data_IF_734429325511
#
_entry.id   IF_734429325511
#
_cell.length_a   1.000
_cell.length_b   1.000
_cell.length_c   1.000
_cell.angle_alpha   90.00
_cell.angle_beta   90.00
_cell.angle_gamma   90.00
#
_symmetry.space_group_name_H-M   'P 1'
#
loop_
_entity.id
_entity.type
_entity.pdbx_description
1 polymer ?
#
# COMPACT_ATOMS: atom_id res chain seq x y z
N UNK A 1 25.07 9.70 5.62
CA UNK A 1 23.82 10.36 5.32
C UNK A 1 22.30 10.41 6.41
N UNK A 2 21.77 11.35 6.04
CA UNK A 2 20.14 11.33 6.57
C UNK A 2 19.01 10.98 5.85
N UNK A 3 18.01 10.69 6.31
CA UNK A 3 17.00 9.98 5.62
C UNK A 3 16.12 10.43 5.95
N UNK A 4 14.92 10.84 5.66
CA UNK A 4 13.37 11.53 5.93
C UNK A 4 12.38 10.62 5.57
N UNK A 5 11.48 9.86 6.15
CA UNK A 5 10.58 8.67 5.98
C UNK A 5 9.50 9.87 6.15
N UNK A 6 8.47 10.34 5.25
CA UNK A 6 7.24 10.69 5.46
C UNK A 6 5.92 9.63 5.63
N UNK A 7 5.25 10.01 6.28
CA UNK A 7 4.05 9.01 6.92
C UNK A 7 4.33 8.88 8.16
N UNK A 8 2.91 7.75 8.31
CA UNK A 8 3.07 7.68 9.96
C UNK A 8 2.30 5.77 10.54
N UNK A 9 2.27 5.18 8.87
CA UNK A 9 1.27 4.30 8.81
C UNK A 9 2.71 2.65 9.55
N UNK A 10 2.22 1.53 9.62
CA UNK A 10 2.84 0.55 9.44
C UNK A 10 3.89 0.34 8.41
N UNK A 11 3.20 1.07 7.14
CA UNK A 11 4.26 1.01 6.07
C UNK A 11 5.18 1.53 6.59
N UNK A 12 5.08 2.94 6.66
CA UNK A 12 6.87 4.19 7.03
C UNK A 12 7.22 3.83 8.21
N UNK A 13 7.06 2.84 9.21
CA UNK A 13 7.77 1.81 10.14
C UNK A 13 8.39 1.02 9.57
N UNK A 14 7.91 0.40 8.82
CA UNK A 14 8.56 -0.95 7.97
C UNK A 14 10.18 -0.69 7.07
N UNK A 15 9.44 0.51 6.47
CA UNK A 15 10.45 1.32 5.54
C UNK A 15 11.72 2.21 6.33
N UNK A 16 11.39 2.22 7.47
CA UNK A 16 12.07 2.44 8.49
C UNK A 16 12.87 1.90 9.22
N UNK A 17 12.48 0.88 9.71
CA UNK A 17 12.82 -0.87 10.08
C UNK A 17 14.38 -0.76 9.04
N UNK A 18 13.75 -1.20 8.23
CA UNK A 18 14.64 -1.56 6.72
C UNK A 18 15.56 -0.56 6.47
N UNK A 19 15.62 0.62 6.58
CA UNK A 19 16.48 1.68 6.30
C UNK A 19 17.63 1.59 7.75
N UNK A 20 17.36 1.60 9.10
CA UNK A 20 17.61 1.24 10.06
C UNK A 20 18.73 0.53 10.29
N UNK A 21 18.35 -0.78 9.04
CA UNK A 21 19.63 -1.96 8.57
C UNK A 21 21.09 -0.88 8.38
N UNK A 22 21.30 -0.14 7.66
CA UNK A 22 22.37 0.46 7.46
C UNK A 22 22.99 1.03 8.01
N UNK A 23 24.39 0.75 8.16
CA UNK A 23 25.41 1.92 8.81
C UNK A 23 25.54 2.94 8.28
N UNK A 24 25.37 3.16 6.75
CA UNK A 24 25.54 4.50 5.89
C UNK A 24 24.69 5.33 6.63
N UNK A 25 23.34 5.07 6.95
CA UNK A 25 22.56 6.08 7.99
C UNK A 25 22.78 6.71 9.23
N UNK A 26 23.41 7.89 9.00
CA UNK A 26 23.56 8.69 10.77
C UNK A 26 22.57 9.04 11.21
N UNK A 27 21.28 9.46 10.92
CA UNK A 27 20.34 10.01 11.25
C UNK A 27 19.48 9.73 10.18
N UNK A 28 18.18 8.78 11.02
CA UNK A 28 17.04 8.87 10.31
C UNK A 28 15.65 9.46 11.12
N UNK A 29 15.00 10.22 10.16
CA UNK A 29 13.46 10.96 10.36
C UNK A 29 12.16 10.24 9.91
N UNK A 30 10.99 10.23 10.78
CA UNK A 30 9.76 10.30 10.52
C UNK A 30 8.71 10.71 10.47
N UNK A 31 8.38 11.46 9.78
CA UNK A 31 7.58 12.25 10.41
C UNK A 31 6.26 12.45 9.12
N UNK A 32 4.74 12.41 9.99
CA UNK A 32 5.11 12.50 11.34
C UNK A 32 5.40 11.59 12.43
N UNK A 33 5.30 10.09 11.95
CA UNK A 33 5.69 8.78 12.74
C UNK A 33 4.85 8.19 13.67
N UNK A 34 5.13 7.34 14.21
CA UNK A 34 4.65 6.89 15.41
C UNK A 34 4.89 6.35 16.72
N UNK A 35 4.46 5.89 17.21
CA UNK A 35 5.34 5.20 18.79
C UNK A 35 6.28 3.91 18.38
N UNK A 36 6.18 3.36 17.25
CA UNK A 36 7.52 2.20 16.69
C UNK A 36 8.53 3.02 16.20
N UNK A 37 8.14 3.87 15.54
CA UNK A 37 9.31 4.68 14.50
C UNK A 37 10.00 5.29 15.65
N UNK A 38 9.65 6.00 16.61
CA UNK A 38 10.26 6.75 17.62
C UNK A 38 11.06 6.06 18.37
N UNK A 39 11.42 4.50 18.37
CA UNK A 39 12.41 3.46 18.75
C UNK A 39 13.71 3.78 17.99
N UNK A 40 13.27 3.81 16.83
CA UNK A 40 14.20 3.75 15.50
C UNK A 40 15.21 5.11 14.93
N UNK A 41 13.99 5.84 14.55
CA UNK A 41 14.07 7.34 14.10
C UNK A 41 13.30 8.57 15.41
N UNK A 42 14.02 9.94 14.49
CA UNK A 42 12.94 10.94 15.23
C UNK A 42 11.97 11.37 14.77
N UNK A 43 11.15 11.47 14.99
CA UNK A 43 10.08 11.47 15.26
C UNK A 43 9.52 13.00 14.75
N UNK A 44 9.47 13.60 13.78
CA UNK A 44 8.98 15.34 13.96
C UNK A 44 7.78 15.25 13.37
N UNK A 45 6.70 16.21 13.92
CA UNK A 45 5.30 16.64 13.70
C UNK A 45 5.08 17.44 12.83
N UNK A 46 4.64 17.04 11.70
CA UNK A 46 5.06 17.61 10.13
C UNK A 46 3.57 17.29 9.63
N UNK A 47 2.45 18.87 9.34
CA UNK A 47 1.71 18.29 8.40
C UNK A 47 2.36 18.21 6.86
N UNK A 48 1.71 16.98 6.62
CA UNK A 48 2.59 16.97 4.58
C UNK A 48 1.95 17.40 4.12
N UNK A 49 0.91 18.00 3.97
CA UNK A 49 -0.13 18.86 3.19
C UNK A 49 0.44 20.30 2.88
N UNK A 50 1.21 20.89 4.09
CA UNK A 50 1.90 22.29 4.17
C UNK A 50 3.57 21.90 3.26
N UNK A 51 3.37 21.83 2.29
CA UNK A 51 4.74 21.73 1.21
C UNK A 51 5.92 22.59 1.70
N UNK A 52 6.04 23.93 1.98
CA UNK A 52 6.37 25.06 2.53
C UNK A 52 7.32 24.60 3.72
N UNK A 53 6.26 23.52 4.97
CA UNK A 53 7.12 22.99 6.28
C UNK A 53 7.72 22.18 5.44
N UNK A 54 7.31 21.34 5.24
CA UNK A 54 7.86 19.77 4.85
C UNK A 54 9.24 20.47 4.24
N UNK A 55 9.77 21.15 3.22
CA UNK A 55 10.83 21.92 2.63
C UNK A 55 11.38 22.19 3.85
N UNK A 56 11.28 23.41 4.29
CA UNK A 56 11.93 24.49 5.58
C UNK A 56 12.57 22.85 6.88
N UNK A 57 11.53 22.08 7.14
CA UNK A 57 12.21 20.95 7.86
C UNK A 57 13.72 20.41 7.29
N UNK A 58 13.28 19.76 5.77
CA UNK A 58 13.91 19.20 5.31
C UNK A 58 15.79 19.71 5.24
N UNK A 59 15.46 21.52 4.74
CA UNK A 59 16.69 22.13 4.91
C UNK A 59 17.54 22.26 6.07
N UNK A 60 16.58 22.64 7.13
CA UNK A 60 16.94 23.09 8.62
C UNK A 60 17.84 21.97 8.92
N UNK A 61 17.31 20.56 8.69
CA UNK A 61 17.92 19.57 9.43
C UNK A 61 19.02 18.73 7.92
N UNK A 62 19.12 19.11 6.64
CA UNK A 62 20.08 18.56 6.23
C UNK A 62 19.59 17.23 5.60
N UNK A 63 18.53 16.78 5.14
CA UNK A 63 18.23 15.92 4.68
C UNK A 63 18.75 15.43 3.48
N UNK A 64 19.58 14.44 3.01
CA UNK A 64 20.11 13.84 2.00
C UNK A 64 19.03 13.08 1.39
N UNK A 65 18.06 12.74 1.72
CA UNK A 65 16.94 11.41 0.97
C UNK A 65 16.02 11.74 1.68
N UNK A 66 14.81 11.97 0.83
CA UNK A 66 13.12 11.90 1.47
C UNK A 66 12.56 10.81 0.91
N UNK A 67 11.74 10.05 1.63
CA UNK A 67 11.27 8.96 0.77
C UNK A 67 9.74 8.90 1.08
N UNK A 68 8.89 9.50 0.22
CA UNK A 68 7.20 9.85 0.43
C UNK A 68 6.83 8.19 0.71
N UNK A 69 6.16 7.89 2.05
CA UNK A 69 5.35 6.54 2.49
C UNK A 69 3.82 6.98 1.64
N UNK A 70 2.91 7.95 2.31
CA UNK A 70 1.77 7.96 1.38
C UNK A 70 1.44 8.21 0.16
N UNK A 71 -0.10 7.86 -0.24
CA UNK A 71 0.06 8.24 -1.57
C UNK A 71 -0.41 10.15 -2.09
N UNK A 72 -1.41 10.67 -0.72
CA UNK A 72 -1.66 11.66 -0.80
C UNK A 72 -1.05 12.89 -1.06
N UNK A 73 0.58 13.21 -0.43
CA UNK A 73 1.39 14.32 -0.82
C UNK A 73 2.17 13.54 -2.33
N UNK A 74 2.22 12.42 -2.30
CA UNK A 74 2.39 12.33 -4.26
C UNK A 74 1.43 12.84 -5.27
N UNK A 75 0.42 12.76 -4.66
CA UNK A 75 -0.81 12.89 -6.23
C UNK A 75 -0.90 14.37 -5.73
N UNK A 76 -0.91 15.04 -4.94
CA UNK A 76 -0.79 16.54 -4.49
C UNK A 76 0.40 17.43 -5.11
N UNK A 77 1.63 16.34 -5.68
CA UNK A 77 2.79 17.06 -6.45
C UNK A 77 3.91 17.36 -5.23
N UNK A 78 3.83 16.73 -4.01
CA UNK A 78 5.18 17.15 -2.94
C UNK A 78 6.55 16.72 -3.69
N UNK A 79 6.66 15.92 -4.36
CA UNK A 79 7.78 15.79 -5.01
C UNK A 79 8.29 16.49 -5.86
N UNK A 80 7.72 17.09 -7.07
CA UNK A 80 7.75 17.90 -8.00
C UNK A 80 7.95 19.48 -7.33
N UNK A 81 7.56 19.77 -6.00
CA UNK A 81 7.60 20.81 -4.69
C UNK A 81 8.90 20.61 -4.86
N UNK A 82 9.59 19.47 -3.79
CA UNK A 82 10.64 19.40 -3.30
C UNK A 82 11.89 19.30 -4.49
N UNK A 83 11.97 19.16 -5.08
CA UNK A 83 12.57 19.10 -6.59
C UNK A 83 13.41 20.48 -7.30
N UNK A 84 12.19 21.70 -7.03
CA UNK A 84 12.64 22.68 -7.39
C UNK A 84 13.33 23.27 -6.67
N UNK A 85 13.88 22.78 -5.38
CA UNK A 85 14.62 23.22 -4.52
C UNK A 85 15.92 22.24 -4.52
N UNK A 86 16.35 21.32 -5.53
CA UNK A 86 17.35 20.15 -5.28
C UNK A 86 17.33 19.12 -4.43
N UNK A 87 16.32 18.74 -3.61
CA UNK A 87 16.10 17.88 -2.63
C UNK A 87 15.98 16.59 -3.69
N UNK A 88 16.54 15.98 -3.28
CA UNK A 88 16.66 14.42 -3.32
C UNK A 88 14.94 13.51 -2.93
N UNK A 89 14.58 12.80 -3.64
CA UNK A 89 12.90 12.68 -3.56
C UNK A 89 12.76 11.25 -4.15
N UNK A 90 12.87 10.09 -3.31
CA UNK A 90 12.11 8.72 -3.69
C UNK A 90 10.56 8.89 -3.58
N UNK A 91 10.04 8.55 -4.79
CA UNK A 91 8.93 8.58 -5.71
C UNK A 91 8.45 9.52 -6.37
N UNK A 92 7.09 9.08 -7.29
CA UNK A 92 6.42 9.60 -8.46
C UNK A 92 6.21 11.18 -8.36
N UNK A 93 6.51 11.49 -9.33
CA UNK A 93 6.25 13.08 -9.77
C UNK A 93 4.74 13.02 -9.63
N UNK A 94 4.22 14.31 -9.40
CA UNK A 94 2.57 14.53 -9.69
C UNK A 94 1.44 14.52 -11.20
N UNK A 95 1.91 14.15 -11.60
CA UNK A 95 1.60 13.80 -13.60
C UNK A 95 2.06 11.69 -13.00
N UNK A 96 3.10 11.07 -12.64
CA UNK A 96 2.69 10.10 -12.72
C UNK A 96 2.04 9.25 -11.34
N UNK A 97 1.83 9.93 -10.38
CA UNK A 97 1.38 9.45 -9.37
C UNK A 97 -0.28 9.88 -9.50
N UNK A 98 -0.75 10.38 -10.43
CA UNK A 98 -2.34 9.95 -11.34
C UNK A 98 -2.80 8.59 -11.77
N UNK A 99 -1.81 7.99 -12.06
CA UNK A 99 -2.05 6.20 -11.68
C UNK A 99 -3.20 5.35 -10.65
N UNK A 100 -2.42 6.15 -9.35
CA UNK A 100 -3.46 5.95 -7.99
C UNK A 100 -4.44 6.71 -7.94
N UNK A 101 -4.03 8.41 -8.41
CA UNK A 101 -4.83 9.65 -8.23
C UNK A 101 -6.20 9.48 -8.44
N UNK A 102 -6.14 9.21 -9.84
CA UNK A 102 -7.44 9.11 -11.08
C UNK A 102 -7.50 7.67 -11.62
N UNK A 103 -8.82 7.01 -10.91
CA UNK A 103 -8.66 5.38 -11.92
C UNK A 103 -9.13 5.55 -13.09
N UNK A 104 -10.07 6.64 -13.24
CA UNK A 104 -9.76 7.59 -14.93
C UNK A 104 -8.95 7.26 -15.66
N UNK A 105 -8.02 8.09 -14.81
CA UNK A 105 -6.11 8.40 -15.74
C UNK A 105 -6.00 7.02 -16.05
N UNK A 106 -6.57 5.77 -14.98
CA UNK A 106 -5.72 4.71 -15.34
C UNK A 106 -6.13 4.11 -16.41
N UNK A 107 -7.45 3.89 -16.65
CA UNK A 107 -8.01 3.17 -17.23
C UNK A 107 -7.93 3.60 -18.95
N UNK A 108 -7.91 5.29 -18.87
CA UNK A 108 -7.84 5.35 -20.41
C UNK A 108 -6.45 5.22 -20.90
N UNK A 109 -5.35 5.13 -19.62
CA UNK A 109 -4.02 4.50 -20.32
C UNK A 109 -4.31 2.99 -20.85
N UNK A 110 -4.71 2.20 -20.20
CA UNK A 110 -5.46 0.61 -20.15
C UNK A 110 -5.65 0.49 -21.72
N UNK A 111 -6.84 1.38 -21.95
CA UNK A 111 -7.49 1.40 -23.48
C UNK A 111 -6.61 1.48 -24.30
N UNK A 112 -5.70 2.70 -24.07
CA UNK A 112 -5.06 3.20 -25.32
C UNK A 112 -3.98 2.24 -25.26
N UNK A 113 -3.45 1.69 -24.49
CA UNK A 113 -2.33 0.56 -24.31
C UNK A 113 -2.27 -0.97 -24.75
N UNK A 114 -3.90 -1.35 -24.68
CA UNK A 114 -4.02 -2.82 -24.28
C UNK A 114 -3.60 -3.50 -22.90
N UNK A 115 -3.36 -2.22 -22.01
CA UNK A 115 -3.46 -3.05 -20.95
C UNK A 115 -4.30 -4.24 -20.02
N UNK A 116 -4.75 -5.70 -20.03
CA UNK A 116 -5.73 -6.32 -19.42
C UNK A 116 -6.40 -5.83 -18.65
N UNK A 117 -7.74 -5.61 -18.32
CA UNK A 117 -8.22 -5.08 -17.22
C UNK A 117 -9.80 -5.48 -17.72
N UNK A 118 -10.56 -5.09 -16.79
CA UNK A 118 -12.30 -5.00 -17.15
C UNK A 118 -12.74 -4.18 -17.98
N UNK A 119 -13.70 -4.56 -18.43
CA UNK A 119 -14.50 -3.62 -19.29
C UNK A 119 -15.45 -2.58 -18.48
N UNK A 120 -15.51 -1.54 -18.83
CA UNK A 120 -15.98 -0.67 -18.11
C UNK A 120 -16.17 0.78 -19.12
N UNK A 121 -17.17 1.75 -18.28
CA UNK A 121 -17.76 2.95 -18.67
C UNK A 121 -17.58 3.94 -17.30
N UNK A 122 -17.20 5.32 -18.03
CA UNK A 122 -16.94 6.13 -17.23
C UNK A 122 -18.60 7.12 -17.58
N UNK A 123 -18.89 7.84 -16.00
CA UNK A 123 -20.11 8.54 -16.25
C UNK A 123 -20.24 9.44 -15.58
N UNK A 124 -20.41 10.58 -15.31
CA UNK A 124 -20.40 11.97 -14.85
C UNK A 124 -21.59 12.13 -14.36
N UNK A 125 -22.85 11.68 -14.42
CA UNK A 125 -24.19 11.64 -14.12
C UNK A 125 -24.55 10.31 -13.52
N UNK A 126 -25.58 10.94 -12.13
CA UNK A 126 -26.32 9.51 -11.77
C UNK A 126 -27.47 9.03 -13.49
N UNK A 127 -28.00 9.78 -13.80
CA UNK A 127 -29.26 9.23 -15.06
C UNK A 127 -28.18 8.18 -16.13
N UNK A 128 -27.29 8.87 -17.13
CA UNK A 128 -26.47 8.19 -17.39
C UNK A 128 -25.81 6.58 -16.98
N UNK A 129 -26.02 7.26 -15.67
CA UNK A 129 -25.26 5.46 -15.34
C UNK A 129 -26.04 4.47 -14.65
N UNK A 130 -27.33 5.22 -14.23
CA UNK A 130 -29.08 3.96 -14.21
C UNK A 130 -29.07 3.48 -15.53
N UNK A 131 -29.15 4.39 -16.43
CA UNK A 131 -29.54 3.77 -18.03
C UNK A 131 -28.02 2.70 -18.44
N UNK A 132 -27.11 2.86 -18.47
CA UNK A 132 -25.84 1.87 -18.38
C UNK A 132 -26.50 0.66 -17.39
N UNK A 133 -26.71 0.64 -16.21
CA UNK A 133 -26.87 -0.45 -15.04
C UNK A 133 -28.01 -1.23 -15.84
N UNK A 134 -29.29 -0.70 -15.93
CA UNK A 134 -30.25 -1.15 -17.00
C UNK A 134 -29.79 -2.77 -17.75
N UNK A 135 -28.69 -2.76 -18.38
CA UNK A 135 -28.55 -3.02 -19.53
C UNK A 135 -27.14 -4.36 -19.22
N UNK A 136 -26.56 -3.95 -17.82
CA UNK A 136 -25.30 -4.33 -17.47
C UNK A 136 -26.05 -5.76 -17.22
N UNK A 137 -24.27 -6.82 -17.06
CA UNK A 137 -24.66 -7.97 -16.25
C UNK A 137 -24.18 -8.22 -14.54
N UNK A 138 -24.40 -8.82 -13.78
CA UNK A 138 -23.93 -8.52 -12.67
C UNK A 138 -23.69 -9.88 -12.07
N UNK A 139 -22.28 -9.69 -11.32
CA UNK A 139 -22.37 -8.81 -10.32
C UNK A 139 -21.34 -7.62 -11.34
N UNK A 140 -21.75 -6.64 -11.07
CA UNK A 140 -20.74 -5.41 -11.18
C UNK A 140 -20.04 -4.60 -10.43
N UNK A 141 -19.03 -4.19 -10.62
CA UNK A 141 -17.77 -3.20 -9.83
C UNK A 141 -18.41 -1.26 -9.73
N UNK A 142 -18.40 -0.93 -8.71
CA UNK A 142 -19.16 0.79 -9.14
C UNK A 142 -17.83 1.18 -8.18
N UNK A 143 -16.84 2.56 -8.72
CA UNK A 143 -15.93 2.96 -8.10
C UNK A 143 -16.19 4.31 -8.20
N UNK A 144 -15.85 5.36 -7.07
CA UNK A 144 -15.59 6.42 -7.29
C UNK A 144 -14.16 7.00 -7.33
N UNK A 145 -14.14 8.34 -8.65
CA UNK A 145 -13.00 8.60 -8.92
C UNK A 145 -12.38 9.60 -8.40
N UNK A 146 -11.59 9.10 -7.07
CA UNK A 146 -11.04 9.73 -6.38
C UNK A 146 -10.01 9.00 -5.01
N UNK A 147 -9.50 9.36 -4.34
CA UNK A 147 -8.73 8.97 -3.19
C UNK A 147 -9.42 8.42 -1.98
N UNK A 148 -10.23 7.31 -2.14
CA UNK A 148 -11.15 6.49 -1.09
C UNK A 148 -10.63 5.78 -0.06
N UNK A 149 -9.48 5.69 0.10
CA UNK A 149 -8.65 4.53 1.04
C UNK A 149 -9.45 3.20 0.94
N UNK A 150 -9.90 2.56 -0.60
CA UNK A 150 -10.47 1.43 -0.72
C UNK A 150 -12.23 1.70 -0.42
N UNK A 151 -12.84 2.66 0.13
CA UNK A 151 -13.80 2.59 0.53
C UNK A 151 -15.00 2.57 -0.53
N UNK A 152 -14.81 3.90 -1.56
CA UNK A 152 -15.69 4.01 -2.64
C UNK A 152 -15.11 3.04 -3.58
N UNK A 153 -15.64 1.90 -3.12
CA UNK A 153 -15.35 0.60 -4.49
C UNK A 153 -16.75 -0.47 -3.61
N UNK A 154 -17.88 -0.46 -4.63
CA UNK A 154 -19.01 -1.32 -4.46
C UNK A 154 -18.95 -2.79 -5.48
N UNK A 155 -19.76 -3.64 -4.95
CA UNK A 155 -19.57 -4.76 -5.94
C UNK A 155 -20.93 -5.34 -5.48
N UNK A 156 -21.89 -5.06 -6.81
CA UNK A 156 -23.30 -4.57 -6.62
C UNK A 156 -23.72 -6.39 -7.39
N UNK A 157 -24.28 -7.31 -6.25
CA UNK A 157 -24.73 -8.63 -6.98
C UNK A 157 -26.46 -8.28 -8.00
N UNK A 158 -26.77 -6.96 -7.69
CA UNK A 158 -28.10 -7.00 -8.46
C UNK A 158 -28.03 -5.32 -8.78
N UNK A 159 -29.32 -4.73 -9.38
CA UNK A 159 -29.52 -3.67 -10.29
C UNK A 159 -29.58 -2.52 -9.13
N UNK A 160 -30.56 -3.37 -8.12
CA UNK A 160 -30.86 -1.96 -6.62
C UNK A 160 -29.37 -1.88 -5.70
N UNK A 161 -28.99 -2.49 -5.17
CA UNK A 161 -27.38 -2.18 -5.09
C UNK A 161 -26.62 -1.77 -5.57
N UNK A 162 -26.66 -1.75 -7.18
CA UNK A 162 -25.71 -0.79 -7.91
C UNK A 162 -26.55 0.89 -8.04
N UNK A 163 -27.56 0.82 -7.99
CA UNK A 163 -28.25 2.33 -8.26
C UNK A 163 -27.81 3.14 -6.85
N UNK A 164 -28.20 2.04 -5.62
CA UNK A 164 -27.78 2.93 -4.51
C UNK A 164 -26.15 3.36 -4.37
N UNK A 165 -25.71 2.67 -4.97
CA UNK A 165 -24.11 2.94 -4.90
C UNK A 165 -23.70 4.28 -5.70
N UNK A 166 -24.59 4.37 -6.80
CA UNK A 166 -23.89 5.16 -7.89
C UNK A 166 -24.95 6.46 -7.02
N UNK A 167 -25.83 6.60 -6.13
CA UNK A 167 -26.79 7.67 -5.87
C UNK A 167 -25.65 8.25 -4.28
N UNK A 168 -24.86 7.35 -3.67
CA UNK A 168 -24.17 7.71 -2.45
C UNK A 168 -22.80 8.28 -3.05
N UNK A 169 -21.95 7.95 -3.84
CA UNK A 169 -21.12 8.41 -4.97
C UNK A 169 -21.25 9.26 -4.67
N UNK A 170 -22.73 9.92 -5.81
CA UNK A 170 -22.54 11.38 -6.55
C UNK A 170 -23.03 12.06 -5.15
N UNK A 171 -23.82 11.68 -4.31
CA UNK A 171 -23.96 12.00 -3.01
C UNK A 171 -22.69 12.84 -1.99
N UNK A 172 -21.93 12.41 -2.81
CA UNK A 172 -20.77 12.88 -1.98
C UNK A 172 -20.17 11.81 -0.58
N UNK A 173 -20.47 10.87 -0.42
CA UNK A 173 -20.38 10.08 1.05
C UNK A 173 -18.59 9.94 1.19
N UNK A 174 -17.95 9.72 -0.35
CA UNK A 174 -16.55 9.40 -0.33
C UNK A 174 -15.62 11.00 -0.68
N UNK A 175 -16.56 11.97 -0.28
CA UNK A 175 -15.68 13.48 -0.68
C UNK A 175 -16.34 13.59 -2.58
N UNK A 176 -15.89 14.87 -2.93
CA UNK A 176 -16.97 15.10 -4.46
C UNK A 176 -16.06 14.15 -5.50
N UNK A 177 -17.10 13.42 -5.98
CA UNK A 177 -16.59 12.79 -6.93
C UNK A 177 -17.22 13.34 -8.21
N UNK A 178 -16.62 13.55 -9.37
CA UNK A 178 -16.84 14.64 -10.60
C UNK A 178 -17.12 12.90 -11.49
N UNK A 179 -16.75 12.37 -11.51
CA UNK A 179 -16.79 11.09 -12.68
C UNK A 179 -16.94 9.71 -11.60
N UNK A 180 -18.00 8.96 -11.85
CA UNK A 180 -18.12 7.86 -11.43
C UNK A 180 -17.38 6.60 -12.58
N UNK A 181 -17.05 5.16 -12.01
CA UNK A 181 -16.39 4.08 -12.95
C UNK A 181 -17.34 3.06 -12.35
N UNK A 182 -17.90 2.15 -13.64
CA UNK A 182 -18.41 1.19 -13.74
C UNK A 182 -17.83 -0.01 -14.24
N UNK A 183 -17.57 -0.89 -13.80
CA UNK A 183 -16.81 -2.21 -14.42
C UNK A 183 -17.57 -3.59 -14.42
N UNK A 184 -17.32 -4.45 -15.17
CA UNK A 184 -17.23 -6.01 -14.97
C UNK A 184 -16.67 -6.65 -13.49
N UNK A 185 -17.26 -7.41 -13.33
CA UNK A 185 -16.72 -8.42 -12.37
C UNK A 185 -15.93 -8.65 -13.00
N UNK A 186 -14.55 -9.69 -12.81
CA UNK A 186 -14.08 -10.29 -12.69
C UNK A 186 -13.98 -11.20 -11.94
N UNK A 187 -13.88 -12.65 -11.80
CA UNK A 187 -13.82 -13.64 -11.41
C UNK A 187 -12.37 -13.82 -10.85
N UNK A 188 -11.85 -14.33 -10.21
CA UNK A 188 -10.51 -14.34 -9.71
C UNK A 188 -9.65 -14.60 -8.49
N UNK A 189 -8.67 -14.69 -8.16
CA UNK A 189 -7.82 -14.07 -6.95
C UNK A 189 -7.62 -12.64 -7.14
N UNK A 190 -7.04 -11.92 -6.04
CA UNK A 190 -6.30 -11.12 -6.01
C UNK A 190 -4.88 -11.25 -5.51
N UNK A 191 -3.79 -10.53 -6.17
CA UNK A 191 -2.59 -10.48 -5.97
C UNK A 191 -2.17 -9.30 -6.31
N UNK A 192 -0.84 -8.85 -5.10
CA UNK A 192 0.10 -7.64 -5.27
C UNK A 192 1.26 -7.53 -5.87
N UNK A 193 1.22 -7.28 -7.41
CA UNK A 193 2.69 -7.45 -7.60
C UNK A 193 3.45 -5.60 -7.45
N UNK A 194 4.68 -5.45 -7.34
CA UNK A 194 5.71 -4.68 -6.60
C UNK A 194 6.90 -4.85 -7.90
N UNK A 195 7.07 -3.48 -8.28
CA UNK A 195 8.03 -2.99 -9.00
C UNK A 195 8.93 -2.11 -8.60
N UNK A 196 10.25 -1.75 -8.60
CA UNK A 196 10.69 -0.65 -8.59
C UNK A 196 11.18 -0.22 -9.55
N UNK A 197 11.34 1.05 -9.93
CA UNK A 197 11.57 2.14 -10.96
C UNK A 197 12.28 2.95 -11.09
N UNK A 198 13.53 3.18 -11.62
CA UNK A 198 14.24 4.31 -11.56
C UNK A 198 14.17 5.83 -13.35
N UNK A 199 12.70 5.55 -13.57
CA UNK A 199 12.70 6.11 -14.69
C UNK A 199 12.75 5.51 -16.24
N UNK A 200 13.99 4.40 -15.96
CA UNK A 200 14.63 4.28 -17.16
C UNK A 200 14.58 2.26 -16.66
N UNK A 201 15.12 1.86 -15.96
CA UNK A 201 14.66 0.51 -15.58
C UNK A 201 13.80 -0.10 -14.68
N UNK A 202 13.79 -1.02 -14.61
CA UNK A 202 12.11 -1.45 -13.99
C UNK A 202 12.69 -3.09 -13.52
N UNK A 203 12.41 -3.40 -11.95
CA UNK A 203 13.06 -4.82 -11.27
C UNK A 203 11.92 -5.12 -10.61
N UNK A 204 11.45 -6.36 -10.58
CA UNK A 204 10.45 -6.75 -9.39
C UNK A 204 10.95 -6.71 -8.10
N UNK A 205 10.14 -6.14 -7.39
CA UNK A 205 10.22 -5.93 -6.26
C UNK A 205 9.40 -6.55 -4.83
N UNK A 206 8.82 -7.81 -5.30
CA UNK A 206 7.89 -8.90 -4.83
C UNK A 206 6.29 -8.84 -5.05
N UNK A 207 6.05 -10.38 -4.24
CA UNK A 207 4.24 -10.22 -4.66
C UNK A 207 3.68 -10.13 -3.06
N UNK A 208 2.05 -9.87 -3.27
CA UNK A 208 1.86 -10.40 -1.78
C UNK A 208 0.51 -10.98 -1.87
N UNK A 209 -0.44 -11.40 -1.35
CA UNK A 209 -1.21 -11.32 -1.31
C UNK A 209 -2.37 -10.76 0.13
N UNK A 210 -2.90 -9.77 0.27
CA UNK A 210 -3.55 -9.33 1.11
C UNK A 210 -5.51 -9.92 1.18
N UNK A 211 -5.79 -10.04 2.25
CA UNK A 211 -6.55 -10.61 3.04
C UNK A 211 -7.59 -8.92 3.78
N UNK A 212 -8.34 -8.15 2.24
CA UNK A 212 -9.07 -6.81 2.66
C UNK A 212 -10.49 -7.14 3.26
N UNK A 213 -10.67 -8.17 3.92
CA UNK A 213 -12.17 -8.21 4.57
C UNK A 213 -11.93 -7.80 6.00
N UNK A 214 -12.88 -7.26 6.52
CA UNK A 214 -12.51 -7.41 7.58
C UNK A 214 -12.98 -8.47 8.59
N UNK A 215 -13.90 -9.64 8.50
CA UNK A 215 -14.02 -10.39 9.30
C UNK A 215 -13.59 -12.14 8.50
N UNK A 216 -13.23 -13.03 9.47
CA UNK A 216 -13.05 -14.60 8.89
C UNK A 216 -13.84 -14.62 7.65
N UNK A 217 -13.01 -15.59 6.90
CA UNK A 217 -13.53 -16.04 5.53
C UNK A 217 -14.03 -15.41 4.32
N UNK A 218 -13.40 -14.12 4.36
CA UNK A 218 -13.13 -12.96 3.86
C UNK A 218 -14.37 -12.51 3.65
N UNK A 219 -14.97 -12.38 4.42
CA UNK A 219 -16.55 -11.49 4.63
C UNK A 219 -16.88 -10.37 5.11
N UNK A 220 -17.27 -9.67 5.18
CA UNK A 220 -17.87 -8.12 5.71
C UNK A 220 -17.17 -6.91 4.94
N UNK A 221 -17.17 -6.59 5.46
CA UNK A 221 -16.53 -4.46 4.76
C UNK A 221 -15.09 -4.91 4.16
N UNK A 222 -14.74 -3.70 2.77
CA UNK A 222 -13.13 -3.57 3.16
C UNK A 222 -12.75 -3.27 3.97
N UNK A 223 -11.70 -3.06 4.13
CA UNK A 223 -10.61 -2.63 5.35
C UNK A 223 -8.86 -2.20 3.86
N UNK A 224 -8.25 -1.77 4.91
CA UNK A 224 -7.12 -1.19 4.38
C UNK A 224 -6.18 -2.51 4.23
N UNK A 225 -6.57 -3.67 4.70
CA UNK A 225 -5.68 -4.42 4.64
C UNK A 225 -5.88 -4.98 6.40
N UNK A 226 -6.73 -7.00 6.32
CA UNK A 226 -6.39 -7.22 7.89
C UNK A 226 -5.19 -8.06 7.71
N UNK A 227 -4.22 -8.30 7.05
CA UNK A 227 -2.95 -9.14 6.73
C UNK A 227 -2.80 -9.56 5.43
N UNK A 228 -1.34 -9.91 5.48
CA UNK A 228 -1.02 -10.12 4.03
C UNK A 228 0.32 -11.54 4.78
N UNK A 229 0.09 -11.83 2.85
CA UNK A 229 1.56 -13.05 3.16
C UNK A 229 2.62 -12.85 1.68
N UNK A 230 3.56 -13.04 1.62
CA UNK A 230 4.70 -12.94 0.60
C UNK A 230 5.72 -14.30 0.41
N UNK A 231 5.83 -14.94 -0.67
CA UNK A 231 5.29 -14.55 -2.06
C UNK A 231 3.80 -14.90 -1.95
N UNK A 232 2.99 -14.05 -3.17
CA UNK A 232 2.16 -14.64 -3.65
C UNK A 232 2.38 -16.25 -3.88
N UNK A 233 1.29 -17.35 -3.43
CA UNK A 233 1.30 -18.48 -4.21
C UNK A 233 1.17 -18.47 -5.70
N UNK A 234 0.42 -17.42 -5.96
CA UNK A 234 -0.07 -17.60 -7.80
C UNK A 234 1.15 -17.36 -8.15
N UNK A 235 2.19 -16.75 -8.26
CA UNK A 235 3.33 -16.54 -8.82
C UNK A 235 4.13 -17.41 -9.46
N UNK A 236 4.56 -17.59 -10.53
CA UNK A 236 5.32 -18.29 -11.36
C UNK A 236 5.93 -17.47 -12.25
N UNK A 237 6.64 -17.76 -12.69
CA UNK A 237 8.01 -17.35 -14.21
C UNK A 237 7.12 -16.45 -15.24
N UNK A 238 5.88 -17.87 -15.82
CA UNK A 238 5.12 -17.19 -17.01
C UNK A 238 3.90 -15.85 -16.52
N UNK A 239 3.67 -16.42 -15.32
CA UNK A 239 2.41 -15.38 -15.02
C UNK A 239 3.53 -13.68 -14.74
N UNK A 240 4.82 -13.95 -13.95
CA UNK A 240 5.61 -13.30 -13.77
C UNK A 240 5.79 -11.98 -15.07
N UNK A 241 6.16 -13.12 -16.32
CA UNK A 241 6.46 -12.52 -17.39
C UNK A 241 5.37 -11.76 -18.38
N UNK A 242 3.94 -12.87 -18.40
CA UNK A 242 2.21 -11.86 -18.84
C UNK A 242 2.47 -10.73 -17.68
N UNK A 243 2.48 -10.83 -16.62
CA UNK A 243 2.19 -9.07 -15.75
C UNK A 243 3.66 -8.27 -15.92
N UNK A 244 4.78 -8.25 -16.35
CA UNK A 244 5.39 -7.62 -17.40
C UNK A 244 5.35 -6.86 -18.44
N UNK A 245 5.26 -7.81 -19.26
CA UNK A 245 5.17 -7.25 -20.41
C UNK A 245 3.39 -7.06 -21.20
N UNK A 246 2.32 -7.30 -20.27
CA UNK A 246 0.80 -6.72 -20.64
C UNK A 246 0.65 -6.12 -19.76
N UNK A 247 1.19 -5.45 -18.79
CA UNK A 247 0.83 -4.42 -17.82
C UNK A 247 1.72 -3.52 -17.56
N UNK A 248 2.95 -4.02 -16.66
CA UNK A 248 3.67 -3.26 -16.49
C UNK A 248 4.92 -2.28 -17.40
N UNK A 249 4.98 -2.95 -18.44
CA UNK A 249 5.92 -2.21 -19.48
C UNK A 249 5.46 -0.93 -20.18
N UNK A 250 3.86 -1.56 -20.82
CA UNK A 250 2.97 -0.93 -21.40
C UNK A 250 2.80 0.31 -20.40
N UNK A 251 2.50 -0.05 -19.19
CA UNK A 251 2.21 1.59 -18.44
C UNK A 251 3.37 2.92 -18.29
N UNK A 252 4.72 1.58 -17.85
CA UNK A 252 5.73 2.60 -18.10
C UNK A 252 6.26 3.33 -19.40
N UNK A 253 5.79 2.59 -20.47
CA UNK A 253 6.07 2.88 -22.05
C UNK A 253 4.81 4.87 -22.00
N UNK A 254 3.54 4.51 -21.69
CA UNK A 254 2.40 5.38 -21.29
C UNK A 254 2.47 6.63 -21.00
N UNK A 255 3.62 6.70 -19.63
CA UNK A 255 4.23 7.91 -18.85
C UNK A 255 5.11 7.92 -19.71
N UNK A 256 6.48 7.67 -20.19
CA UNK A 256 7.23 7.91 -21.30
C UNK A 256 6.48 8.84 -22.23
N UNK A 257 5.44 8.04 -23.27
CA UNK A 257 4.86 8.90 -23.95
C UNK A 257 4.22 10.24 -23.32
N UNK A 258 3.89 10.40 -22.39
CA UNK A 258 3.46 11.60 -21.63
C UNK A 258 4.08 12.27 -20.97
N UNK A 259 5.85 12.18 -21.75
CA UNK A 259 6.74 13.03 -20.80
C UNK A 259 7.05 13.03 -19.58
N UNK A 260 6.93 11.70 -18.78
CA UNK A 260 7.15 11.63 -17.77
C UNK A 260 7.66 10.30 -16.82
N UNK A 261 8.77 10.13 -16.41
CA UNK A 261 9.70 9.40 -15.70
C UNK A 261 8.78 9.15 -14.57
N UNK A 262 8.93 7.45 -14.01
CA UNK A 262 8.19 6.99 -12.74
C UNK A 262 9.24 6.42 -11.91
N UNK A 263 9.92 6.80 -11.02
CA UNK A 263 10.42 7.31 -10.32
C UNK A 263 10.20 6.49 -9.11
N UNK A 264 10.12 4.88 -8.10
CA UNK A 264 9.66 5.13 -7.47
C UNK A 264 9.02 3.49 -6.98
N UNK A 265 8.31 3.36 -6.15
CA UNK A 265 7.50 1.85 -6.13
C UNK A 265 5.89 1.88 -6.85
N UNK A 266 5.87 0.77 -7.69
CA UNK A 266 4.78 1.25 -8.42
C UNK A 266 4.20 -0.62 -8.34
N UNK A 267 2.84 -0.45 -7.50
CA UNK A 267 2.05 -1.49 -7.00
C UNK A 267 1.13 -1.77 -7.70
N UNK A 268 0.90 -2.51 -8.54
CA UNK A 268 -0.15 -3.02 -9.15
C UNK A 268 -1.30 -4.08 -8.57
N UNK A 269 -2.17 -3.91 -8.27
CA UNK A 269 -3.47 -4.65 -7.92
C UNK A 269 -3.54 -5.73 -8.89
N UNK A 270 -3.94 -6.93 -9.05
CA UNK A 270 -4.42 -7.76 -10.27
C UNK A 270 -5.27 -8.79 -9.91
N UNK A 271 -6.44 -9.19 -10.61
CA UNK A 271 -6.95 -9.98 -10.61
C UNK A 271 -6.65 -11.12 -11.53
N UNK A 272 -6.25 -12.37 -10.85
CA UNK A 272 -5.63 -13.51 -12.03
C UNK A 272 -7.10 -14.33 -12.34
N UNK A 273 -7.21 -14.76 -13.30
CA UNK A 273 -8.54 -15.30 -13.93
C UNK A 273 -7.45 -16.31 -14.75
N UNK A 274 -7.85 -17.74 -14.25
CA UNK A 274 -7.41 -18.46 -15.45
C UNK A 274 -5.74 -18.59 -15.89
N UNK A 275 -5.02 -18.12 -14.86
CA UNK A 275 -3.51 -17.87 -15.14
C UNK A 275 -2.96 -16.63 -16.09
N UNK A 276 -4.38 -15.70 -16.45
CA UNK A 276 -4.38 -14.51 -17.11
C UNK A 276 -4.22 -13.26 -15.84
N UNK A 277 -3.23 -12.21 -15.74
CA UNK A 277 -3.49 -10.80 -15.19
C UNK A 277 -3.83 -10.12 -15.45
N UNK A 278 -5.25 -9.17 -15.12
CA UNK A 278 -5.62 -8.52 -15.20
C UNK A 278 -5.86 -7.04 -13.76
N UNK A 279 -5.26 -5.79 -14.94
CA UNK A 279 -5.18 -4.75 -13.64
C UNK A 279 -6.51 -4.00 -13.08
N UNK A 280 -6.46 -4.18 -12.20
CA UNK A 280 -7.56 -3.57 -10.78
C UNK A 280 -7.40 -2.71 -10.75
N UNK A 281 -6.21 -1.83 -10.10
CA UNK A 281 -5.55 -0.64 -9.85
C UNK A 281 -4.09 -0.32 -9.67
N UNK A 282 -3.68 0.58 -9.64
CA UNK A 282 -2.44 1.00 -8.80
C UNK A 282 -2.06 1.58 -8.21
N UNK A 283 -1.35 1.41 -7.15
CA UNK A 283 -0.77 2.24 -6.02
C UNK A 283 0.84 3.02 -6.07
N UNK A 284 1.11 4.32 -5.92
CA UNK A 284 2.10 4.61 -6.69
C UNK A 284 3.04 4.47 -5.07
N UNK A 285 2.82 3.41 -4.68
CA UNK A 285 3.63 3.08 -3.70
C UNK A 285 3.75 2.03 -2.72
N UNK A 286 4.49 1.59 -1.99
CA UNK A 286 4.28 0.46 -1.44
C UNK A 286 3.04 0.23 -0.41
N UNK A 287 2.60 -0.92 -0.71
CA UNK A 287 1.12 -1.36 -0.16
C UNK A 287 0.97 -1.31 1.47
N UNK A 288 0.15 -1.29 2.27
CA UNK A 288 0.14 -1.67 3.80
C UNK A 288 -1.01 -2.48 4.07
N UNK A 289 -1.01 -3.50 4.44
CA UNK A 289 0.45 -4.26 5.16
C UNK A 289 1.22 -4.90 4.24
N UNK A 290 1.53 -4.88 3.18
CA UNK A 290 2.26 -5.47 1.94
C UNK A 290 4.05 -5.44 2.01
N UNK A 291 3.84 -4.08 2.24
CA UNK A 291 5.32 -3.30 2.89
C UNK A 291 6.22 -4.10 3.79
N UNK A 292 4.96 -3.81 4.95
CA UNK A 292 5.58 -5.07 6.19
C UNK A 292 5.91 -6.37 6.12
N UNK A 293 5.04 -7.03 4.86
CA UNK A 293 5.48 -8.56 5.05
C UNK A 293 6.34 -8.48 3.79
N UNK A 294 6.53 -7.66 2.94
CA UNK A 294 7.73 -8.07 2.24
C UNK A 294 9.29 -7.29 2.69
N UNK A 295 9.41 -6.13 2.88
CA UNK A 295 10.79 -5.52 2.99
C UNK A 295 11.47 -6.47 4.15
N UNK A 296 10.79 -7.28 5.37
CA UNK A 296 11.71 -8.10 5.97
C UNK A 296 12.31 -9.08 5.24
N UNK A 297 11.95 -9.63 4.27
CA UNK A 297 13.12 -10.19 3.31
C UNK A 297 13.81 -10.07 2.57
N UNK A 298 13.68 -8.50 2.50
CA UNK A 298 15.23 -7.89 1.72
C UNK A 298 16.38 -8.36 2.18
N UNK A 299 17.62 -8.14 1.53
CA UNK A 299 18.91 -8.56 2.21
C UNK A 299 19.76 -7.34 1.81
N UNK A 300 19.53 -6.66 0.46
CA UNK A 300 20.53 -5.30 0.49
C UNK A 300 19.99 -4.45 1.55
N UNK A 301 20.68 -3.48 1.80
CA UNK A 301 20.49 -2.23 2.80
C UNK A 301 19.47 -1.32 1.38
N UNK A 302 18.27 -1.21 2.13
CA UNK A 302 17.44 -0.20 1.47
C UNK A 302 17.86 1.06 0.58
N UNK A 303 18.73 1.75 1.20
CA UNK A 303 19.05 2.99 0.91
C UNK A 303 19.62 2.85 -0.04
N UNK A 304 21.06 2.09 -0.64
CA UNK A 304 21.06 1.61 -1.95
C UNK A 304 20.52 1.86 -3.01
N UNK A 305 19.05 0.91 -2.72
CA UNK A 305 18.39 0.56 -4.25
C UNK A 305 17.55 1.97 -4.27
N UNK A 306 17.22 3.11 -2.94
CA UNK A 306 16.53 4.14 -3.45
C UNK A 306 17.44 4.95 -4.23
N UNK A 307 18.32 5.28 -3.71
CA UNK A 307 19.41 6.11 -3.82
C UNK A 307 19.92 5.98 -5.41
N UNK A 308 19.77 4.63 -5.84
CA UNK A 308 20.24 4.41 -7.39
C UNK A 308 19.40 4.75 -7.68
N UNK A 309 17.84 5.02 -7.63
CA UNK A 309 16.77 5.33 -8.17
C UNK A 309 16.49 6.57 -8.61
N UNK A 310 16.97 7.11 -7.32
CA UNK A 310 17.02 8.56 -8.02
C UNK A 310 17.84 9.19 -8.38
N UNK A 311 19.03 8.30 -8.73
CA UNK A 311 20.48 8.91 -9.88
C UNK A 311 20.13 8.03 -10.70
N UNK A 312 19.10 7.23 -11.33
CA UNK A 312 18.64 6.56 -12.68
C UNK A 312 19.93 5.05 -13.24
N UNK A 313 20.60 4.64 -11.49
CA UNK A 313 21.43 3.79 -11.61
C UNK A 313 21.00 2.60 -11.41
N UNK A 314 19.50 2.44 -11.06
CA UNK A 314 18.97 1.28 -10.72
C UNK A 314 19.36 -0.28 -11.37
N UNK A 315 20.04 -0.45 -12.68
CA UNK A 315 20.44 -1.13 -13.85
C UNK A 315 21.50 -2.05 -12.78
N UNK A 316 22.57 -1.36 -12.17
CA UNK A 316 23.51 -1.63 -11.30
C UNK A 316 23.59 -2.62 -9.95
N UNK A 317 22.16 -2.26 -9.49
CA UNK A 317 21.80 -2.55 -8.31
C UNK A 317 21.48 -4.15 -8.51
N UNK A 318 21.77 -5.33 -7.87
CA UNK A 318 21.19 -6.56 -8.10
C UNK A 318 20.27 -6.66 -6.60
N UNK A 319 18.97 -6.91 -6.67
CA UNK A 319 18.16 -6.88 -5.54
C UNK A 319 17.85 -8.14 -4.86
N UNK A 320 18.06 -8.41 -3.81
CA UNK A 320 18.36 -9.99 -3.27
C UNK A 320 17.14 -10.11 -2.01
N UNK A 321 16.66 -11.22 -1.96
CA UNK A 321 15.64 -11.74 -1.27
C UNK A 321 16.07 -13.09 -0.31
N UNK A 322 15.66 -12.62 0.98
CA UNK A 322 16.04 -14.31 1.99
C UNK A 322 15.16 -15.48 0.90
N UNK A 323 15.96 -16.52 1.22
CA UNK A 323 14.94 -17.89 1.06
C UNK A 323 14.06 -18.17 1.67
N UNK A 324 12.61 -17.66 2.63
CA UNK A 324 11.99 -17.58 3.10
C UNK A 324 10.47 -17.18 2.25
N UNK A 325 9.54 -17.25 3.65
CA UNK A 325 8.08 -16.93 3.57
C UNK A 325 7.66 -15.89 4.82
N UNK A 326 6.89 -15.15 4.64
CA UNK A 326 6.37 -13.91 5.45
C UNK A 326 5.02 -13.74 5.54
N UNK A 327 4.46 -13.72 6.78
CA UNK A 327 2.92 -13.46 7.54
C UNK A 327 3.24 -12.90 8.19
N UNK A 328 1.90 -11.50 7.65
CA UNK A 328 1.45 -10.18 8.50
C UNK A 328 0.23 -10.74 8.68
N UNK A 329 0.40 -10.35 10.30
CA UNK A 329 -1.51 -9.97 10.85
C UNK A 329 -1.65 -8.60 11.74
N UNK A 330 -2.73 -8.21 10.91
CA UNK A 330 -3.31 -6.58 11.33
C UNK A 330 -3.98 -7.23 12.88
N UNK A 331 -3.52 -6.33 13.95
CA UNK A 331 -4.34 -5.86 15.01
C UNK A 331 -5.11 -4.53 14.87
N UNK A 332 -5.95 -4.42 15.26
CA UNK A 332 -7.55 -3.29 15.10
C UNK A 332 -7.85 -2.82 16.06
N UNK A 333 -8.14 -1.84 16.32
CA UNK A 333 -8.94 -1.44 16.95
C UNK A 333 -10.38 -1.62 17.15
N UNK A 334 -11.39 -2.06 17.89
CA UNK A 334 -12.58 -2.18 18.21
C UNK A 334 -13.53 -0.79 17.52
N UNK A 335 -14.44 -1.72 16.10
CA UNK A 335 -15.54 -1.12 15.69
C UNK A 335 -14.35 -0.57 14.20
N UNK A 336 -13.09 -0.87 14.16
CA UNK A 336 -12.42 -0.16 12.78
C UNK A 336 -13.58 -1.99 12.09
N UNK A 337 -13.55 -1.28 10.26
CA UNK A 337 -13.16 -0.03 9.83
C UNK A 337 -13.45 1.42 9.76
N UNK A 338 -14.59 1.28 11.07
CA UNK A 338 -15.98 2.29 10.77
C UNK A 338 -15.13 3.21 12.08
N UNK A 339 -16.29 3.24 12.88
CA UNK A 339 -16.47 4.22 14.08
C UNK A 339 -15.26 3.66 15.03
N UNK A 340 -14.26 3.47 14.94
CA UNK A 340 -12.90 2.59 15.64
C UNK A 340 -12.64 3.73 17.35
N UNK A 341 -12.24 2.79 18.51
CA UNK A 341 -11.87 3.27 19.57
C UNK A 341 -10.32 4.30 19.38
N UNK A 342 -10.35 5.11 19.97
CA UNK A 342 -8.95 5.93 19.98
C UNK A 342 -8.54 6.09 21.86
N UNK A 343 -7.53 6.42 21.62
CA UNK A 343 -6.84 7.10 23.18
C UNK A 343 -6.95 5.50 24.02
N UNK A 344 -6.90 4.38 23.83
CA UNK A 344 -6.67 3.88 24.62
C UNK A 344 -5.19 2.97 24.46
N UNK A 345 -4.82 2.66 25.74
CA UNK A 345 -3.72 2.13 26.32
C UNK A 345 -2.96 1.03 25.88
N UNK A 346 -1.91 0.40 24.95
CA UNK A 346 -1.40 -0.68 24.41
C UNK A 346 -0.60 -0.95 25.42
N UNK A 347 -0.95 -1.65 26.61
CA UNK A 347 -0.40 -2.66 27.46
C UNK A 347 0.55 -3.69 27.28
N UNK A 348 1.36 -4.44 27.90
CA UNK A 348 2.09 -4.99 27.36
C UNK A 348 2.97 -5.76 26.17
N UNK A 349 3.30 -4.83 25.64
CA UNK A 349 3.67 -4.45 24.66
C UNK A 349 5.83 -4.93 24.63
N UNK A 350 6.22 -4.77 25.75
CA UNK A 350 7.10 -5.33 26.38
C UNK A 350 7.69 -6.34 26.99
N UNK A 351 6.59 -7.22 27.09
CA UNK A 351 6.46 -8.35 26.70
C UNK A 351 6.36 -9.60 25.82
N UNK A 352 6.43 -9.00 24.71
CA UNK A 352 6.48 -9.71 23.30
C UNK A 352 7.48 -10.24 23.14
N UNK A 353 7.75 -11.43 23.13
CA UNK A 353 9.60 -11.88 23.31
C UNK A 353 9.37 -12.03 21.34
N UNK A 354 10.00 -10.99 20.84
CA UNK A 354 10.14 -10.92 19.40
C UNK A 354 11.57 -11.98 18.92
N UNK A 355 12.19 -13.31 18.57
CA UNK A 355 12.93 -13.32 17.60
C UNK A 355 13.54 -13.03 16.64
N UNK A 356 14.79 -12.98 16.51
CA UNK A 356 15.14 -12.42 14.43
C UNK A 356 14.74 -12.34 13.33
N UNK A 357 13.36 -13.68 13.40
CA UNK A 357 12.24 -13.76 12.58
C UNK A 357 11.54 -12.70 12.54
N UNK A 358 10.64 -12.65 13.90
CA UNK A 358 9.88 -11.55 14.14
C UNK A 358 10.28 -10.17 13.95
N UNK A 359 9.04 -9.53 13.51
CA UNK A 359 8.65 -7.89 13.60
C UNK A 359 7.63 -7.46 13.89
N UNK A 360 7.50 -6.41 14.62
CA UNK A 360 6.02 -5.70 15.48
C UNK A 360 6.45 -4.35 14.92
N UNK A 361 5.52 -4.20 13.84
CA UNK A 361 5.07 -2.75 13.20
C UNK A 361 4.33 -1.70 13.96
N UNK A 362 4.44 -0.62 14.15
CA UNK A 362 3.16 0.17 14.53
C UNK A 362 2.32 1.02 13.59
N UNK A 363 0.82 1.07 13.66
CA UNK A 363 0.76 1.87 12.49
C UNK A 363 -0.20 3.20 13.39
N UNK A 364 -1.32 2.89 13.53
CA UNK A 364 -1.95 3.92 14.59
C UNK A 364 -1.60 4.11 15.67
N UNK A 365 -0.67 4.30 16.34
CA UNK A 365 -0.62 4.31 17.71
C UNK A 365 0.73 5.84 17.87
N UNK A 366 0.41 5.98 19.21
CA UNK A 366 1.45 7.70 19.51
C UNK A 366 1.98 7.08 21.22
N UNK A 367 2.84 7.86 21.48
CA UNK A 367 3.41 7.74 22.40
C UNK A 367 3.36 8.89 23.64
N UNK A 368 2.83 8.79 24.78
CA UNK A 368 2.13 9.76 25.53
C UNK A 368 3.08 9.19 27.31
N UNK A 369 3.79 10.31 27.52
CA UNK A 369 4.38 10.13 28.83
C UNK A 369 4.80 8.40 28.84
N UNK A 370 5.62 7.87 28.09
CA UNK A 370 6.48 6.65 27.86
C UNK A 370 5.16 5.23 28.00
N UNK A 371 4.19 5.42 27.42
CA UNK A 371 3.15 4.69 27.40
C UNK A 371 2.41 5.12 25.74
N UNK A 372 2.47 3.83 25.14
CA UNK A 372 2.02 3.56 24.03
C UNK A 372 0.05 3.90 23.84
N UNK A 373 -0.42 4.23 23.02
CA UNK A 373 -2.01 4.55 22.62
C UNK A 373 -1.98 4.42 21.51
N UNK A 374 -3.56 4.04 21.26
CA UNK A 374 -4.39 3.59 19.56
C UNK A 374 -4.39 5.25 19.12
N UNK A 375 -4.22 5.24 17.95
CA UNK A 375 -4.87 6.77 17.35
C UNK A 375 -5.13 6.03 16.11
N UNK A 376 -5.14 5.09 15.73
CA UNK A 376 -5.78 5.07 14.27
C UNK A 376 -6.61 3.48 14.19
N UNK A 377 -7.21 3.05 13.44
CA UNK A 377 -8.21 1.76 13.27
C UNK A 377 -7.07 0.12 13.15
N UNK A 378 -6.29 0.57 12.53
CA UNK A 378 -5.10 -0.75 12.34
C UNK A 378 -4.29 0.12 13.20
N UNK A 379 -3.70 -1.16 14.17
CA UNK A 379 -2.89 -0.82 15.27
C UNK A 379 -1.49 -1.19 15.40
N UNK A 380 -1.33 -2.52 15.39
CA UNK A 380 -0.39 -3.18 14.71
C UNK A 380 -0.19 -4.19 14.06
N UNK A 381 1.02 -4.43 13.48
CA UNK A 381 1.50 -5.38 12.18
C UNK A 381 2.10 -6.05 12.94
N UNK A 382 1.93 -7.66 13.27
CA UNK A 382 2.84 -8.98 13.86
C UNK A 382 2.99 -9.60 12.24
N UNK A 383 4.26 -9.69 12.60
CA UNK A 383 5.17 -10.55 11.22
C UNK A 383 6.03 -11.27 11.06
N UNK A 384 5.70 -12.34 10.71
CA UNK A 384 7.09 -13.71 11.18
C UNK A 384 7.37 -14.09 9.62
N UNK A 385 8.58 -14.33 9.87
CA UNK A 385 9.52 -15.01 9.09
C UNK A 385 9.52 -16.77 9.04
N UNK A 386 9.52 -17.38 8.28
CA UNK A 386 9.54 -18.91 8.30
C UNK A 386 10.24 -19.16 7.10
N UNK A 387 10.34 -21.00 6.90
CA UNK A 387 10.74 -21.86 5.53
C UNK A 387 9.25 -22.14 5.00
N UNK A 388 8.29 -22.06 5.99
CA UNK A 388 7.19 -22.14 5.07
C UNK A 388 5.97 -21.37 5.87
N UNK A 389 4.92 -21.41 5.41
CA UNK A 389 3.78 -20.30 5.93
C UNK A 389 3.23 -21.15 6.83
N UNK A 390 2.65 -22.32 7.09
CA UNK A 390 2.82 -22.75 8.56
C UNK A 390 3.65 -22.36 9.54
N UNK A 391 4.56 -22.37 9.28
CA UNK A 391 5.78 -22.00 10.43
C UNK A 391 5.37 -20.31 10.41
N UNK A 392 5.14 -19.58 9.65
CA UNK A 392 5.02 -17.80 9.63
C UNK A 392 3.63 -17.65 10.80
N UNK A 393 2.97 -18.54 10.28
CA UNK A 393 1.28 -18.34 10.78
C UNK A 393 1.38 -18.58 12.68
N UNK A 394 2.11 -19.86 12.70
CA UNK A 394 2.41 -20.36 14.09
C UNK A 394 2.75 -19.33 14.64
N UNK A 395 3.96 -18.83 14.40
CA UNK A 395 5.13 -17.42 14.87
C UNK A 395 4.28 -17.18 14.92
N UNK A 396 3.49 -16.11 14.38
CA UNK A 396 2.74 -15.04 14.50
C UNK A 396 1.67 -14.75 15.21
N UNK A 397 1.03 -16.15 15.45
CA UNK A 397 -0.44 -15.88 16.27
C UNK A 397 0.05 -16.22 17.81
N UNK A 398 1.00 -17.25 18.10
CA UNK A 398 1.51 -16.86 19.26
C UNK A 398 2.19 -16.13 20.36
N UNK A 399 2.73 -14.82 18.98
CA UNK A 399 3.18 -13.64 19.33
C UNK A 399 2.10 -12.33 19.70
N UNK A 400 0.96 -12.70 18.47
CA UNK A 400 -0.35 -12.09 19.03
C UNK A 400 -0.92 -12.45 20.32
N UNK A 401 -0.68 -13.38 20.93
CA UNK A 401 -1.41 -14.32 21.99
C UNK A 401 -0.54 -13.72 23.18
N UNK A 402 0.55 -13.07 23.15
CA UNK A 402 1.32 -12.43 24.14
C UNK A 402 1.31 -11.36 24.64
N UNK A 403 0.40 -10.61 23.79
CA UNK A 403 0.19 -9.04 24.18
C UNK A 403 -1.44 -9.34 24.76
N UNK A 404 -2.08 -9.93 25.11
CA UNK A 404 -3.24 -10.01 25.52
C UNK A 404 -4.79 -9.21 25.12
N UNK A 405 -4.67 -9.04 23.78
CA UNK A 405 -5.74 -7.31 23.59
C UNK A 405 -7.03 -7.52 23.59
N UNK A 406 -7.37 -7.01 24.80
CA UNK A 406 -8.73 -7.48 24.52
C UNK A 406 -9.42 -6.08 24.03
N UNK A 407 -9.01 -4.82 23.55
CA UNK A 407 -9.85 -3.71 23.08
C UNK A 407 -9.47 -3.77 21.49
N UNK A 408 -9.79 -4.60 20.71
CA UNK A 408 -9.50 -5.10 20.01
C UNK A 408 -9.80 -6.47 19.44
N UNK A 409 -9.67 -6.60 17.93
CA UNK A 409 -9.24 -7.92 17.05
C UNK A 409 -8.00 -8.07 15.84
N UNK A 410 -8.25 -8.98 15.83
CA UNK A 410 -7.65 -9.42 14.32
C UNK A 410 -8.57 -10.68 13.94
N UNK A 411 -8.04 -10.78 12.65
CA UNK A 411 -8.09 -12.26 11.94
C UNK A 411 -7.57 -13.34 12.39
N UNK A 412 -7.87 -14.78 12.16
CA UNK A 412 -7.60 -15.60 12.77
C UNK A 412 -7.20 -16.57 11.68
N UNK A 413 -7.57 -16.18 10.63
CA UNK A 413 -7.55 -17.41 9.29
C UNK A 413 -6.75 -16.78 8.41
N UNK A 414 -6.00 -15.50 9.16
CA UNK A 414 -4.36 -15.28 8.26
C UNK A 414 -4.24 -16.12 7.22
N UNK A 415 -3.96 -16.39 5.95
CA UNK A 415 -3.01 -17.13 5.38
C UNK A 415 -3.68 -18.39 4.89
N UNK A 416 -4.27 -18.57 5.45
CA UNK A 416 -5.67 -19.70 5.06
C UNK A 416 -5.57 -20.62 4.01
N UNK A 417 -4.93 -19.90 2.87
CA UNK A 417 -5.06 -20.16 1.31
C UNK A 417 -3.67 -20.69 0.83
N UNK A 418 -2.78 -20.55 2.28
CA UNK A 418 -1.31 -21.44 2.22
C UNK A 418 -1.06 -22.05 2.86
N UNK A 419 -1.93 -22.31 3.95
CA UNK A 419 -1.76 -23.14 5.09
C UNK A 419 -2.66 -24.37 5.03
N UNK A 420 -2.69 -24.75 4.05
CA UNK A 420 -3.63 -26.17 4.14
C UNK A 420 -2.94 -27.14 3.74
#
# INVERSE_FOLDING_TARGET
MKICVLGSGGREHALCEALNRSKKIVQLYCCPGNAGTAKIAKNYDLDLEKFEDVKNFILKYKIDLVVVGPEKPLVDGLVDYLEQFNIKVFGPNKKASQLEGSKIFTKKICEKYKIPTAKFGIFENESDSKEFLKKSKYPIVIKADNLAAGKGVYICEKLSDAKNAVEEIFNGKFGYAKNILIEEFIEGEEMSFFVISDGVTIKNFGTAQDHKRVLEGDKGKNTGGMGAYSPSRLINKDLEKKILNKIIYPTIQALKDLKTDYIGFLYAGLMISKNEPYLIEYNVRMGDPECQTILPMLTNDLEEILIACCEKKLNQVNIEWKNKKSLCVVLCSKGYPENYKKNIEIKGLNNINLTKNDYLFHAGTFEKNQKTYVSGGRVLNFVSLGLSFLECKNNVYNRLKELNWTKGFYRKDIGHKVVE
#
